data_IF_909711756573
#
_entry.id   IF_909711756573
#
_cell.length_a   1.000
_cell.length_b   1.000
_cell.length_c   1.000
_cell.angle_alpha   90.00
_cell.angle_beta   90.00
_cell.angle_gamma   90.00
#
_symmetry.space_group_name_H-M   'P 1'
#
loop_
_entity.id
_entity.type
_entity.pdbx_description
1 polymer ?
#
# COMPACT_ATOMS: atom_id res chain seq x y z
N UNK A 1 9.71 5.37 2.07
CA UNK A 1 10.81 5.19 3.01
C UNK A 1 10.51 3.57 3.42
N UNK A 2 11.37 3.06 4.38
CA UNK A 2 11.18 1.19 4.51
C UNK A 2 10.23 0.97 4.55
N UNK A 3 9.22 1.13 5.62
CA UNK A 3 8.05 0.79 6.10
C UNK A 3 7.29 0.67 5.10
N UNK A 4 6.54 1.84 3.93
CA UNK A 4 5.90 1.64 3.16
C UNK A 4 6.41 0.60 2.01
N UNK A 5 7.49 0.31 1.67
CA UNK A 5 8.28 -0.72 0.71
C UNK A 5 7.32 -1.97 1.67
N UNK A 6 8.02 -2.45 3.02
CA UNK A 6 7.15 -3.76 3.33
C UNK A 6 5.73 -3.93 3.12
N UNK A 7 5.32 -2.71 4.12
CA UNK A 7 3.49 -2.62 3.86
C UNK A 7 3.28 -2.67 2.07
N UNK A 8 3.80 -2.41 0.89
CA UNK A 8 3.57 -2.80 -0.47
C UNK A 8 4.24 -3.85 -0.60
N UNK A 9 5.47 -4.87 -0.04
CA UNK A 9 5.10 -5.86 -0.41
C UNK A 9 4.44 -7.32 0.46
N UNK A 10 4.09 -6.89 1.32
CA UNK A 10 2.96 -7.64 2.51
C UNK A 10 1.55 -7.62 1.62
N UNK A 11 1.26 -6.65 1.29
CA UNK A 11 -0.19 -6.50 0.71
C UNK A 11 0.12 -6.99 -0.80
N UNK A 12 0.84 -7.37 -1.50
CA UNK A 12 1.10 -7.44 -2.85
C UNK A 12 1.46 -8.75 -2.88
N UNK A 13 2.02 -9.64 -1.93
CA UNK A 13 2.01 -10.70 -1.63
C UNK A 13 1.15 -11.79 -1.33
N UNK A 14 0.31 -11.11 -0.08
CA UNK A 14 -0.69 -11.24 0.58
C UNK A 14 -2.31 -11.31 -0.26
N UNK A 15 -2.24 -10.29 -1.08
CA UNK A 15 -3.44 -9.94 -2.18
C UNK A 15 -2.95 -11.05 -3.20
N UNK A 16 -2.19 -11.53 -4.23
CA UNK A 16 -1.83 -12.27 -4.43
C UNK A 16 -2.16 -13.61 -4.08
N UNK A 17 -1.80 -14.14 -2.83
CA UNK A 17 -2.39 -15.38 -1.93
C UNK A 17 -4.08 -15.74 -2.14
N UNK A 18 -4.70 -14.70 -1.70
CA UNK A 18 -6.24 -14.31 -1.65
C UNK A 18 -6.92 -13.99 -2.93
N UNK A 19 -5.96 -13.85 -3.97
CA UNK A 19 -6.67 -14.09 -5.23
C UNK A 19 -6.73 -15.36 -5.50
N UNK A 20 -5.44 -16.47 -5.38
CA UNK A 20 -5.09 -17.88 -5.88
C UNK A 20 -6.28 -18.60 -4.94
N UNK A 21 -6.37 -18.16 -3.47
CA UNK A 21 -7.46 -19.25 -2.86
C UNK A 21 -8.38 -19.05 -2.84
N UNK A 22 -8.95 -17.69 -3.01
CA UNK A 22 -10.61 -17.00 -3.89
C UNK A 22 -10.87 -17.98 -4.88
N UNK A 23 -9.73 -17.88 -5.90
CA UNK A 23 -10.11 -18.76 -6.54
C UNK A 23 -10.57 -20.03 -6.90
N UNK A 24 -9.77 -21.02 -6.30
CA UNK A 24 -10.25 -22.10 -5.49
C UNK A 24 -11.35 -22.43 -5.16
N UNK A 25 -11.42 -21.33 -4.13
CA UNK A 25 -13.02 -21.72 -3.15
C UNK A 25 -13.90 -21.27 -4.31
N UNK A 26 -13.75 -20.64 -4.97
CA UNK A 26 -14.96 -20.87 -6.07
C UNK A 26 -15.48 -21.84 -6.76
N UNK A 27 -14.65 -22.79 -6.85
CA UNK A 27 -14.55 -24.29 -7.64
C UNK A 27 -14.22 -25.49 -6.57
N UNK A 28 -14.79 -25.51 -5.46
CA UNK A 28 -14.43 -26.23 -4.20
C UNK A 28 -14.19 -27.69 -4.82
N UNK A 29 -14.48 -28.03 -5.79
CA UNK A 29 -14.39 -29.81 -6.34
C UNK A 29 -13.28 -29.98 -7.43
N UNK A 30 -12.37 -28.58 -7.77
CA UNK A 30 -10.82 -28.99 -8.41
C UNK A 30 -10.41 -30.02 -7.29
N UNK A 31 -10.33 -29.42 -6.56
CA UNK A 31 -9.35 -29.75 -5.53
C UNK A 31 -9.58 -31.09 -4.62
N UNK A 32 -8.49 -31.59 -4.27
CA UNK A 32 -9.35 -32.81 -2.98
C UNK A 32 -9.32 -32.22 -1.54
N UNK A 33 -10.73 -32.50 -1.15
CA UNK A 33 -10.96 -32.18 0.35
C UNK A 33 -9.95 -31.50 1.28
N UNK A 34 -8.99 -32.50 1.15
CA UNK A 34 -7.57 -31.98 2.22
C UNK A 34 -6.87 -30.93 2.13
N UNK A 35 -6.70 -30.68 0.78
CA UNK A 35 -6.09 -29.73 0.20
C UNK A 35 -6.93 -27.93 0.20
N UNK A 36 -8.20 -28.80 -0.03
CA UNK A 36 -9.34 -26.98 0.30
C UNK A 36 -9.37 -26.73 1.72
N UNK A 37 -9.03 -27.70 2.98
CA UNK A 37 -9.09 -27.33 3.95
C UNK A 37 -7.90 -26.74 3.91
N UNK A 38 -6.74 -26.56 3.68
CA UNK A 38 -5.43 -25.40 3.82
C UNK A 38 -5.58 -24.34 2.99
N UNK A 39 -6.69 -24.30 1.73
CA UNK A 39 -6.70 -22.84 1.52
C UNK A 39 -7.99 -22.20 2.10
N UNK A 40 -8.53 -22.66 2.81
CA UNK A 40 -9.48 -21.91 3.58
C UNK A 40 -8.93 -21.32 4.46
N UNK A 41 -7.98 -22.32 5.31
CA UNK A 41 -7.00 -21.48 6.27
C UNK A 41 -6.00 -20.44 5.87
N UNK A 42 -5.55 -20.97 4.65
CA UNK A 42 -4.86 -19.78 4.25
C UNK A 42 -5.35 -18.31 3.26
N UNK A 43 -6.37 -18.61 3.28
CA UNK A 43 -7.46 -17.58 2.98
C UNK A 43 -8.03 -16.33 4.09
N UNK A 44 -8.00 -17.07 5.01
CA UNK A 44 -8.65 -16.00 6.50
C UNK A 44 -7.38 -15.94 6.63
N UNK A 45 -6.40 -16.68 7.19
CA UNK A 45 -4.70 -15.98 7.78
C UNK A 45 -4.37 -14.31 6.62
N UNK A 46 -4.27 -14.78 5.22
CA UNK A 46 -4.01 -13.75 4.56
C UNK A 46 -5.47 -12.47 4.68
N UNK A 47 -6.47 -12.74 5.08
CA UNK A 47 -7.42 -12.10 5.38
C UNK A 47 -6.56 -10.91 6.31
N UNK A 48 -7.11 -11.66 7.66
CA UNK A 48 -6.28 -11.33 9.04
C UNK A 48 -5.17 -10.57 8.59
N UNK A 49 -4.28 -10.71 8.09
CA UNK A 49 -2.72 -10.01 8.10
C UNK A 49 -3.32 -8.69 7.10
N UNK A 50 -3.68 -8.58 5.44
CA UNK A 50 -4.24 -7.74 5.05
C UNK A 50 -5.14 -6.81 5.95
N UNK A 51 -6.00 -7.15 6.35
CA UNK A 51 -7.14 -6.01 7.50
C UNK A 51 -6.19 -5.77 8.43
N UNK A 52 -5.18 -6.25 9.35
CA UNK A 52 -4.88 -5.18 10.40
C UNK A 52 -3.90 -4.48 9.40
N UNK A 53 -2.93 -4.65 8.49
CA UNK A 53 -2.13 -4.10 7.83
C UNK A 53 -3.07 -2.47 7.14
N UNK A 54 -4.29 -3.06 6.96
CA UNK A 54 -5.21 -1.96 6.50
C UNK A 54 -4.97 -0.78 7.26
N UNK A 55 -5.46 -0.73 9.18
CA UNK A 55 -5.35 0.21 9.63
C UNK A 55 -4.03 0.84 9.94
N UNK A 56 -3.04 0.20 9.80
CA UNK A 56 -1.89 0.71 9.81
C UNK A 56 -1.58 1.96 8.59
N UNK A 57 -2.00 1.60 7.05
CA UNK A 57 -2.33 2.13 6.15
C UNK A 57 -2.72 3.38 6.64
N UNK A 58 -4.49 3.22 7.04
CA UNK A 58 -5.16 4.34 7.33
C UNK A 58 -4.85 5.24 8.21
N UNK A 59 -3.95 5.01 9.47
CA UNK A 59 -3.29 5.74 10.28
C UNK A 59 -1.97 6.71 9.69
N UNK A 60 -1.22 5.69 9.04
CA UNK A 60 0.11 6.35 8.25
C UNK A 60 -0.90 7.69 7.52
N UNK A 61 -1.07 7.11 6.57
CA UNK A 61 -2.07 8.22 5.61
C UNK A 61 -2.97 9.30 5.91
N UNK A 62 -3.69 9.33 6.81
CA UNK A 62 -4.00 9.99 7.76
C UNK A 62 -3.57 11.16 8.62
N UNK A 63 -3.42 10.22 9.88
CA UNK A 63 -2.83 11.44 11.35
C UNK A 63 -1.34 11.09 10.85
N UNK A 64 -0.42 9.96 10.81
CA UNK A 64 0.92 9.88 10.99
C UNK A 64 1.33 10.77 9.46
N UNK A 65 0.97 11.16 8.60
CA UNK A 65 1.46 11.79 8.01
C UNK A 65 0.58 12.80 7.13
N UNK A 66 -0.08 14.29 7.53
CA UNK A 66 -0.47 15.27 7.27
C UNK A 66 -0.25 15.79 5.75
N UNK A 67 -1.61 15.39 5.30
CA UNK A 67 -1.55 16.35 3.95
C UNK A 67 -1.09 14.65 3.17
N UNK A 68 -0.97 13.43 3.77
CA UNK A 68 -0.81 12.90 2.31
C UNK A 68 -2.16 12.14 1.61
N UNK A 69 -2.87 11.93 2.28
CA UNK A 69 -4.33 11.94 1.99
C UNK A 69 -4.19 12.90 0.69
N UNK A 70 -4.54 14.17 0.83
CA UNK A 70 -4.60 15.25 -0.07
C UNK A 70 -3.85 15.14 -0.91
N UNK A 71 -1.93 14.77 -0.97
CA UNK A 71 -1.35 14.25 -1.85
C UNK A 71 -1.83 12.89 -2.88
N UNK A 72 -2.56 11.71 -2.25
CA UNK A 72 -2.76 11.69 -2.94
C UNK A 72 -4.21 11.06 -3.92
N UNK A 73 -5.05 12.23 -3.80
CA UNK A 73 -5.93 12.19 -4.08
C UNK A 73 -5.93 13.47 -5.58
N UNK A 74 -5.11 14.44 -5.04
CA UNK A 74 -4.60 15.83 -5.80
C UNK A 74 -3.25 15.48 -6.88
N UNK A 75 -2.52 14.93 -6.10
CA UNK A 75 -1.42 14.56 -7.23
C UNK A 75 -0.19 15.32 -6.44
N UNK A 76 -0.81 16.34 -5.16
CA UNK A 76 0.05 18.02 -5.24
C UNK A 76 0.69 17.83 -3.45
N UNK A 77 1.72 17.78 -2.78
CA UNK A 77 1.78 17.97 -1.42
C UNK A 77 2.96 19.09 -1.68
N UNK A 78 2.90 19.71 -0.10
CA UNK A 78 3.43 20.81 -0.46
C UNK A 78 5.40 20.55 0.14
N UNK A 79 5.94 21.25 -0.36
CA UNK A 79 7.61 21.25 -0.67
C UNK A 79 8.13 21.12 0.47
N UNK A 80 7.75 21.68 1.92
CA UNK A 80 8.68 21.20 3.07
C UNK A 80 8.61 20.25 3.88
N UNK A 81 6.96 19.54 3.41
CA UNK A 81 6.76 18.16 4.22
C UNK A 81 7.54 17.35 3.15
N UNK A 82 7.56 17.32 2.25
CA UNK A 82 8.08 16.41 0.83
C UNK A 82 9.59 16.22 1.39
N UNK A 83 10.27 17.56 1.81
CA UNK A 83 11.53 17.78 2.30
C UNK A 83 11.66 16.94 3.39
N UNK A 84 11.47 16.72 4.03
CA UNK A 84 10.95 16.01 5.54
C UNK A 84 11.07 14.71 5.67
N UNK A 85 9.97 14.48 5.04
CA UNK A 85 9.39 12.67 4.27
C UNK A 85 10.45 11.94 3.46
N UNK A 86 10.82 12.48 2.35
CA UNK A 86 11.44 12.62 0.89
C UNK A 86 12.56 13.34 1.00
N UNK A 87 13.61 13.36 1.60
CA UNK A 87 14.53 14.25 0.93
C UNK A 87 15.32 13.58 0.10
N UNK A 88 15.75 12.22 -0.22
CA UNK A 88 16.26 11.73 -0.84
C UNK A 88 15.55 12.24 -2.52
N UNK A 89 13.87 11.81 -2.51
CA UNK A 89 13.26 12.19 -3.47
C UNK A 89 13.35 13.31 -4.33
N UNK A 90 13.33 14.61 -3.40
CA UNK A 90 13.28 16.01 -3.27
C UNK A 90 14.49 16.21 -4.14
N UNK A 91 15.18 16.05 -3.88
CA UNK A 91 16.82 15.93 -4.33
C UNK A 91 16.90 15.69 -5.72
N UNK A 92 16.10 14.43 -6.03
CA UNK A 92 16.38 13.71 -7.42
C UNK A 92 15.44 14.79 -8.24
N UNK A 93 14.53 14.87 -7.87
CA UNK A 93 13.35 15.75 -8.68
C UNK A 93 13.88 16.81 -9.03
N UNK A 94 14.77 17.74 -7.96
CA UNK A 94 15.05 19.24 -8.44
C UNK A 94 16.62 19.26 -9.29
N UNK A 95 17.50 17.82 -9.08
CA UNK A 95 18.36 17.25 -9.59
C UNK A 95 17.73 17.16 -11.72
N UNK A 96 17.02 16.58 -11.59
CA UNK A 96 16.50 16.26 -12.82
C UNK A 96 15.63 17.17 -13.48
N UNK A 97 15.28 18.33 -12.51
CA UNK A 97 14.58 19.41 -13.11
C UNK A 97 13.07 19.33 -13.61
N UNK A 98 12.30 18.24 -12.62
CA UNK A 98 10.82 17.68 -12.47
C UNK A 98 10.64 18.30 -11.64
N UNK A 99 11.13 19.26 -10.87
CA UNK A 99 9.99 19.73 -9.54
C UNK A 99 9.33 20.87 -10.02
N UNK A 100 8.18 20.32 -10.38
CA UNK A 100 6.79 21.24 -10.59
C UNK A 100 6.53 22.24 -9.07
N UNK A 101 6.77 23.29 -9.14
CA UNK A 101 6.67 24.01 -7.86
C UNK A 101 5.14 24.80 -8.62
N UNK A 102 4.16 24.81 -8.25
CA UNK A 102 3.01 25.19 -8.37
C UNK A 102 3.34 26.96 -7.71
N UNK A 103 3.59 27.55 -8.79
CA UNK A 103 3.46 29.15 -7.90
C UNK A 103 2.11 29.53 -7.10
N UNK A 104 2.62 29.70 -6.40
CA UNK A 104 1.53 30.44 -5.48
C UNK A 104 0.84 31.59 -5.43
N UNK A 105 0.36 31.45 -6.85
CA UNK A 105 -0.82 32.66 -6.78
C UNK A 105 -2.06 32.75 -6.48
N UNK A 106 -1.98 32.59 -5.01
CA UNK A 106 -3.04 33.27 -4.00
C UNK A 106 -3.59 32.39 -2.98
#
# INVERSE_FOLDING_TARGET
NPGQKAFFLTVALCGLLMICTGFFMWYPTILPAAFMDWVYVLHVLGFVVIFAFFFVHLYLGTIGNPGSVSAMISGKMELPVLRMLHPKWVKEMEHEGKLMIADDKK
#
